data_IF_113027355913
#
_entry.id   IF_113027355913
#
_cell.length_a   1.000
_cell.length_b   1.000
_cell.length_c   1.000
_cell.angle_alpha   90.00
_cell.angle_beta   90.00
_cell.angle_gamma   90.00
#
_symmetry.space_group_name_H-M   'P 1'
#
loop_
_entity.id
_entity.type
_entity.pdbx_description
1 polymer ?
#
# COMPACT_ATOMS: atom_id res chain seq x y z
N UNK A 1 24.32 -6.00 38.17
CA UNK A 1 23.33 -5.88 37.73
C UNK A 1 23.40 -4.82 36.30
N UNK A 2 24.79 -4.16 36.57
CA UNK A 2 24.98 -3.17 34.94
C UNK A 2 25.02 -4.13 33.49
N UNK A 3 25.39 -5.79 34.15
CA UNK A 3 25.44 -6.56 32.73
C UNK A 3 23.87 -6.84 32.13
N UNK A 4 22.96 -7.04 33.26
CA UNK A 4 21.83 -7.59 32.61
C UNK A 4 20.84 -6.12 32.21
N UNK A 5 21.32 -5.40 32.25
CA UNK A 5 20.34 -4.08 31.69
C UNK A 5 21.09 -3.58 30.30
N UNK A 6 22.39 -3.90 30.02
CA UNK A 6 23.03 -3.92 28.85
C UNK A 6 22.45 -5.02 27.74
N UNK A 7 22.60 -6.28 28.41
CA UNK A 7 21.99 -7.00 27.68
C UNK A 7 20.47 -6.90 27.56
N UNK A 8 19.69 -6.44 27.98
CA UNK A 8 18.30 -6.16 27.95
C UNK A 8 18.22 -5.23 26.33
N UNK A 9 18.80 -3.91 26.79
CA UNK A 9 18.61 -2.66 25.45
C UNK A 9 19.08 -3.52 24.09
N UNK A 10 20.19 -4.52 24.34
CA UNK A 10 20.78 -4.85 23.26
C UNK A 10 19.77 -5.54 22.78
N UNK A 11 18.94 -6.49 22.87
CA UNK A 11 17.87 -7.19 22.56
C UNK A 11 16.67 -6.56 22.32
N UNK A 12 15.91 -5.41 22.90
CA UNK A 12 15.24 -4.58 22.54
C UNK A 12 15.61 -3.89 20.88
N UNK A 13 16.86 -3.20 21.22
CA UNK A 13 17.66 -2.40 19.86
C UNK A 13 17.70 -3.67 18.63
N UNK A 14 18.02 -4.89 18.79
CA UNK A 14 17.78 -5.82 18.10
C UNK A 14 16.69 -6.22 17.38
N UNK A 15 15.47 -6.07 18.31
CA UNK A 15 14.39 -6.40 18.06
C UNK A 15 13.69 -5.19 16.95
N UNK A 16 13.67 -4.40 17.78
CA UNK A 16 13.47 -2.83 16.28
C UNK A 16 13.84 -3.19 15.30
N UNK A 17 15.38 -3.58 15.27
CA UNK A 17 15.96 -3.37 14.09
C UNK A 17 15.44 -4.70 12.96
N UNK A 18 15.21 -5.32 13.81
CA UNK A 18 14.52 -7.00 13.33
C UNK A 18 13.22 -6.42 12.33
N UNK A 19 12.43 -5.79 13.12
CA UNK A 19 10.95 -5.07 12.80
C UNK A 19 11.33 -4.39 11.52
N UNK A 20 11.92 -3.20 11.75
CA UNK A 20 11.98 -2.27 10.58
C UNK A 20 12.58 -3.04 9.29
N UNK A 21 13.74 -4.23 9.60
CA UNK A 21 13.95 -5.04 7.78
C UNK A 21 12.83 -6.26 8.02
N UNK A 22 11.62 -6.22 8.35
CA UNK A 22 10.18 -7.20 8.27
C UNK A 22 9.15 -6.43 7.46
N UNK A 23 9.42 -5.30 8.27
CA UNK A 23 8.42 -4.27 7.54
C UNK A 23 8.36 -3.81 5.74
N UNK A 24 10.53 -3.23 6.08
CA UNK A 24 11.05 -3.09 4.69
C UNK A 24 10.33 -4.18 3.56
N UNK A 25 10.87 -5.78 3.89
CA UNK A 25 10.74 -6.82 3.16
C UNK A 25 9.24 -7.21 2.48
N UNK A 26 8.18 -6.89 3.90
CA UNK A 26 6.46 -7.07 3.30
C UNK A 26 6.54 -5.71 2.43
N UNK A 27 6.68 -4.53 2.56
CA UNK A 27 6.33 -3.55 1.60
C UNK A 27 7.68 -3.91 0.08
N UNK A 28 8.37 -4.61 -0.20
CA UNK A 28 9.78 -4.71 -0.99
C UNK A 28 9.14 -5.91 -1.95
N UNK A 29 8.16 -7.04 -0.96
CA UNK A 29 7.30 -7.78 -1.59
C UNK A 29 6.23 -7.58 -1.60
N UNK A 30 5.21 -6.40 -1.67
CA UNK A 30 4.18 -5.93 -1.98
C UNK A 30 4.35 -4.75 -3.52
N UNK A 31 5.51 -4.47 -3.46
CA UNK A 31 6.03 -3.95 -4.74
C UNK A 31 7.04 -4.50 -5.97
N UNK A 32 8.03 -6.10 -5.39
CA UNK A 32 8.62 -6.86 -6.35
C UNK A 32 7.45 -7.57 -7.00
N UNK A 33 6.67 -7.66 -6.76
CA UNK A 33 5.73 -8.43 -7.76
C UNK A 33 5.29 -7.43 -8.99
N UNK A 34 5.77 -6.38 -9.20
CA UNK A 34 5.95 -5.33 -9.98
C UNK A 34 6.53 -5.64 -11.08
N UNK A 35 7.80 -6.58 -11.11
CA UNK A 35 8.68 -6.41 -11.81
C UNK A 35 8.89 -7.95 -12.82
N UNK A 36 7.84 -9.07 -12.28
CA UNK A 36 7.95 -10.39 -13.05
C UNK A 36 6.82 -10.62 -13.93
N UNK A 37 6.16 -9.84 -14.32
CA UNK A 37 4.92 -9.65 -14.87
C UNK A 37 4.55 -8.47 -16.24
N UNK A 38 5.29 -8.31 -17.51
CA UNK A 38 5.28 -7.20 -18.12
C UNK A 38 3.64 -7.30 -18.72
N UNK A 39 3.29 -8.29 -18.80
CA UNK A 39 1.98 -8.43 -19.65
C UNK A 39 0.83 -7.58 -18.72
N UNK A 40 0.70 -7.18 -17.92
CA UNK A 40 -0.65 -5.94 -16.68
C UNK A 40 -0.18 -4.76 -17.30
N UNK A 41 -0.99 -3.65 -18.04
CA UNK A 41 -0.54 -2.05 -18.00
C UNK A 41 -2.20 -1.77 -17.22
N UNK A 42 -1.90 -0.67 -16.39
CA UNK A 42 -2.97 0.27 -15.97
C UNK A 42 -4.16 -0.20 -17.30
N UNK A 43 -4.35 0.23 -18.04
CA UNK A 43 -4.82 0.00 -19.31
C UNK A 43 -5.91 -0.94 -19.17
N UNK A 44 -5.52 -2.35 -18.89
CA UNK A 44 -5.72 -3.70 -19.63
C UNK A 44 -6.50 -4.15 -17.72
N UNK A 45 -6.19 -3.54 -16.88
CA UNK A 45 -6.75 -4.23 -15.66
C UNK A 45 -8.31 -3.78 -15.82
N UNK A 46 -9.07 -5.00 -15.56
CA UNK A 46 -10.64 -4.70 -15.25
C UNK A 46 -11.41 -5.20 -13.78
N UNK A 47 -12.35 -5.20 -14.08
CA UNK A 47 -13.06 -5.81 -12.51
C UNK A 47 -13.02 -6.96 -11.86
N UNK A 48 -13.07 -7.65 -13.05
CA UNK A 48 -12.44 -9.16 -12.53
C UNK A 48 -10.82 -9.67 -12.10
N UNK A 49 -10.21 -9.06 -12.89
CA UNK A 49 -9.11 -9.22 -12.22
C UNK A 49 -8.28 -8.88 -10.57
N UNK A 50 -9.52 -8.31 -10.02
CA UNK A 50 -9.73 -8.21 -8.90
C UNK A 50 -9.99 -9.32 -7.69
N UNK A 51 -10.78 -10.41 -8.08
CA UNK A 51 -11.37 -11.62 -7.41
C UNK A 51 -9.72 -11.87 -7.52
N UNK A 52 -8.74 -12.56 -7.53
CA UNK A 52 -7.76 -13.38 -7.27
C UNK A 52 -6.14 -12.51 -7.15
N UNK A 53 -6.81 -10.94 -7.37
CA UNK A 53 -5.81 -10.15 -7.47
C UNK A 53 -4.87 -9.45 -5.99
N UNK A 54 -3.80 -9.70 -5.96
CA UNK A 54 -2.98 -8.76 -4.93
C UNK A 54 -3.16 -7.16 -4.61
N UNK A 55 -4.39 -6.63 -3.81
CA UNK A 55 -4.52 -6.07 -3.79
C UNK A 55 -3.70 -4.52 -2.97
N UNK A 56 -3.11 -3.79 -3.14
CA UNK A 56 -2.38 -3.09 -1.97
C UNK A 56 -2.69 -1.62 -2.29
N UNK A 57 -3.12 -0.32 -1.47
CA UNK A 57 -3.64 0.54 -1.18
C UNK A 57 -2.78 1.36 0.01
N UNK A 58 -1.22 2.90 -0.74
CA UNK A 58 -1.43 3.45 0.29
C UNK A 58 -2.46 4.37 1.09
N UNK A 59 -2.31 4.91 1.88
CA UNK A 59 -3.45 5.51 2.51
C UNK A 59 -2.59 6.43 3.49
N UNK A 60 -3.70 7.67 3.79
CA UNK A 60 -3.32 8.39 4.78
C UNK A 60 -4.30 9.00 6.43
N UNK A 61 -4.42 8.73 7.02
CA UNK A 61 -5.66 8.86 8.43
C UNK A 61 -5.93 9.97 8.26
N UNK A 62 -5.78 10.90 7.51
CA UNK A 62 -6.69 12.65 6.98
C UNK A 62 -6.97 12.70 5.71
N UNK A 63 -6.93 11.70 4.72
CA UNK A 63 -7.32 11.48 3.63
C UNK A 63 -8.55 11.00 3.40
N UNK A 64 -9.68 11.42 3.01
CA UNK A 64 -11.20 11.10 3.10
C UNK A 64 -10.90 10.12 1.96
N UNK A 65 -10.36 10.80 0.12
CA UNK A 65 -10.63 9.39 -0.37
C UNK A 65 -9.91 8.22 -0.70
N UNK A 66 -8.61 8.18 0.33
CA UNK A 66 -8.32 6.66 1.07
C UNK A 66 -9.87 6.06 1.56
N UNK A 67 -10.46 6.72 2.64
CA UNK A 67 -11.72 6.31 3.35
C UNK A 67 -12.91 6.09 1.94
N UNK A 68 -13.18 6.55 0.86
CA UNK A 68 -14.09 6.34 -0.18
C UNK A 68 -13.15 4.95 -0.49
N UNK A 69 -11.99 5.11 -1.21
CA UNK A 69 -11.27 3.70 -1.86
C UNK A 69 -11.81 2.69 -1.05
N UNK A 70 -11.37 2.51 0.10
CA UNK A 70 -11.20 1.53 1.15
C UNK A 70 -12.92 0.77 1.40
N UNK A 71 -13.84 1.60 1.49
CA UNK A 71 -14.96 1.75 1.17
C UNK A 71 -15.17 0.81 0.19
N UNK A 72 -15.29 1.35 -0.73
CA UNK A 72 -15.27 0.51 -2.31
C UNK A 72 -14.89 -0.80 -2.57
N UNK A 73 -13.45 -0.40 -1.72
CA UNK A 73 -13.35 -2.12 -2.21
C UNK A 73 -13.85 -3.18 -1.13
N UNK A 74 -14.27 -2.51 0.52
CA UNK A 74 -15.21 -3.40 0.92
C UNK A 74 -16.55 -4.13 0.44
N UNK A 75 -17.65 -2.84 -0.26
CA UNK A 75 -18.57 -3.04 -0.98
C UNK A 75 -18.70 -4.39 -1.86
N UNK A 76 -17.10 -3.89 -2.73
CA UNK A 76 -16.89 -5.07 -3.58
C UNK A 76 -16.65 -6.58 -3.44
N UNK A 77 -15.91 -6.60 -1.68
CA UNK A 77 -15.69 -8.05 -0.98
C UNK A 77 -14.27 -8.19 -1.64
N UNK A 78 -14.05 -7.03 -2.17
CA UNK A 78 -12.20 -7.08 -2.43
C UNK A 78 -11.75 -6.96 -1.25
N UNK A 79 -10.22 -8.11 -1.17
CA UNK A 79 -9.40 -7.92 -0.20
C UNK A 79 -8.35 -7.16 -0.69
N UNK A 80 -7.47 -6.52 0.36
CA UNK A 80 -6.57 -5.78 0.29
C UNK A 80 -5.83 -5.59 1.35
N UNK A 81 -4.46 -5.05 1.27
CA UNK A 81 -3.14 -4.59 2.40
C UNK A 81 -3.40 -2.80 2.10
N UNK A 82 -3.60 -2.83 2.96
CA UNK A 82 -3.12 -1.01 4.01
C UNK A 82 -1.94 -0.57 4.03
N UNK A 83 -1.45 -0.03 3.67
CA UNK A 83 -0.30 0.85 3.85
C UNK A 83 -0.28 2.14 4.49
N UNK A 84 -0.34 2.30 5.75
CA UNK A 84 -0.92 3.70 6.10
C UNK A 84 0.90 4.46 6.16
N UNK A 85 0.88 5.57 5.14
CA UNK A 85 2.27 5.86 4.92
C UNK A 85 2.99 6.56 6.39
N UNK A 86 1.32 7.18 7.16
CA UNK A 86 2.32 8.19 8.31
C UNK A 86 2.83 7.18 9.22
N UNK A 87 2.02 5.84 9.46
CA UNK A 87 2.72 4.88 10.70
C UNK A 87 4.12 4.19 10.57
N UNK A 88 3.98 3.91 8.82
CA UNK A 88 5.56 3.14 8.92
C UNK A 88 6.40 4.17 8.26
N UNK A 89 5.94 5.58 8.30
CA UNK A 89 7.25 6.62 8.34
C UNK A 89 8.03 6.59 7.18
N UNK A 90 7.26 6.29 5.90
CA UNK A 90 7.41 6.28 4.76
C UNK A 90 7.33 7.28 3.74
N UNK A 91 8.76 7.85 3.78
CA UNK A 91 9.37 9.12 3.23
C UNK A 91 9.02 9.29 1.39
N UNK A 92 8.89 10.51 0.45
CA UNK A 92 8.56 10.54 -0.38
C UNK A 92 9.97 10.08 -1.41
N UNK A 93 11.22 10.31 -0.58
CA UNK A 93 12.35 9.48 -1.02
C UNK A 93 12.06 8.49 -1.32
N UNK A 94 11.61 7.63 -0.56
CA UNK A 94 11.85 6.32 -0.16
C UNK A 94 10.88 5.53 -1.06
N UNK A 95 9.65 6.06 -1.46
CA UNK A 95 8.70 6.18 -2.78
C UNK A 95 9.19 5.62 -4.05
N UNK A 96 10.41 7.20 -4.26
CA UNK A 96 10.64 7.13 -5.29
C UNK A 96 11.78 6.14 -5.80
N UNK A 97 12.51 5.68 -4.97
CA UNK A 97 13.33 4.73 -4.60
C UNK A 97 12.80 3.23 -5.48
N UNK A 98 11.75 3.21 -5.05
CA UNK A 98 10.39 1.31 -5.39
C UNK A 98 9.78 2.02 -6.77
N UNK A 99 10.31 3.64 -7.43
CA UNK A 99 9.46 4.07 -8.52
C UNK A 99 8.28 4.65 -8.37
N UNK A 100 7.98 5.01 -7.65
CA UNK A 100 6.85 5.89 -7.28
C UNK A 100 7.09 7.22 -7.31
N UNK A 101 7.30 7.77 -8.54
CA UNK A 101 7.57 9.48 -8.98
C UNK A 101 6.68 9.81 -8.41
N UNK A 102 5.15 10.11 -8.66
CA UNK A 102 4.39 11.05 -8.20
C UNK A 102 3.32 10.10 -6.75
N UNK A 103 4.09 10.70 -5.69
CA UNK A 103 3.07 9.87 -5.11
C UNK A 103 1.53 11.11 -4.20
N UNK A 104 0.78 10.46 -4.22
CA UNK A 104 -0.63 10.86 -3.40
C UNK A 104 -1.35 9.66 -3.14
N UNK A 105 -1.87 10.07 -2.32
CA UNK A 105 -2.76 8.86 -1.29
C UNK A 105 -4.47 9.44 -1.92
N UNK A 106 -5.12 8.01 -2.15
CA UNK A 106 -4.96 6.54 -1.93
C UNK A 106 -3.95 6.58 -3.17
N UNK A 107 -2.92 5.85 -3.36
CA UNK A 107 -2.13 5.16 -4.23
C UNK A 107 -2.83 3.27 -3.88
N UNK A 108 -3.15 3.07 -5.25
CA UNK A 108 -3.96 1.86 -5.36
C UNK A 108 -3.17 0.73 -6.76
N UNK A 109 -2.38 -0.38 -6.25
CA UNK A 109 -1.91 -1.05 -7.16
C UNK A 109 -2.89 -2.48 -6.89
N UNK A 110 -2.38 -3.37 -8.21
CA UNK A 110 -3.17 -4.62 -8.39
C UNK A 110 -2.46 -5.28 -9.07
N UNK A 111 -1.45 -6.53 -8.40
CA UNK A 111 -0.75 -7.52 -8.45
C UNK A 111 0.66 -6.73 -8.84
N UNK A 112 0.66 -4.88 -8.10
CA UNK A 112 2.01 -4.69 -8.28
C UNK A 112 1.79 -3.38 -9.44
N UNK A 113 0.98 -3.81 -10.26
CA UNK A 113 0.60 -2.45 -11.49
C UNK A 113 -0.15 -1.35 -10.86
N UNK A 114 -0.09 -0.29 -10.56
CA UNK A 114 -0.10 1.09 -9.93
C UNK A 114 -1.65 1.68 -10.93
N UNK A 115 -2.68 1.77 -10.75
CA UNK A 115 -4.09 1.02 -11.11
C UNK A 115 -4.01 3.05 -11.03
N UNK A 116 -3.56 4.19 -10.10
CA UNK A 116 -4.02 5.44 -9.66
C UNK A 116 -5.13 5.65 -8.31
N UNK A 117 -5.56 6.70 -7.89
CA UNK A 117 -6.11 6.83 -6.89
C UNK A 117 -7.77 6.21 -7.03
N UNK A 118 -8.62 6.92 -5.86
CA UNK A 118 -9.80 6.73 -6.02
C UNK A 118 -10.83 6.94 -7.17
N UNK A 119 -10.50 7.95 -8.06
CA UNK A 119 -11.18 7.86 -9.43
C UNK A 119 -10.84 6.91 -10.04
N UNK A 120 -9.83 6.55 -10.02
CA UNK A 120 -9.03 5.39 -11.11
C UNK A 120 -10.14 3.89 -10.04
N UNK A 121 -9.85 4.22 -9.25
CA UNK A 121 -10.72 2.30 -8.77
C UNK A 121 -12.16 2.75 -8.85
N UNK A 122 -13.12 3.97 -8.98
CA UNK A 122 -14.10 3.91 -9.35
C UNK A 122 -14.32 3.47 -10.50
N UNK A 123 -13.77 4.38 -11.49
CA UNK A 123 -14.12 4.15 -12.84
C UNK A 123 -13.74 2.42 -13.09
N UNK A 124 -12.71 1.70 -13.05
CA UNK A 124 -12.74 0.20 -13.18
C UNK A 124 -13.73 -0.38 -12.63
N UNK A 125 -13.93 -0.79 -11.29
CA UNK A 125 -15.05 -0.91 -10.47
C UNK A 125 -16.58 -0.74 -10.85
N UNK A 126 -16.66 0.33 -11.48
CA UNK A 126 -18.00 0.48 -12.81
C UNK A 126 -19.13 1.28 -11.25
N UNK A 127 -18.41 2.20 -10.42
CA UNK A 127 -18.93 2.44 -9.49
C UNK A 127 -19.30 3.57 -9.50
N UNK A 128 -20.69 4.31 -9.08
CA UNK A 128 -20.77 5.61 -9.14
C UNK A 128 -21.47 6.49 -7.63
N UNK A 129 -19.96 5.80 -6.54
CA UNK A 129 -20.56 6.46 -5.44
C UNK A 129 -19.77 8.33 -5.67
N UNK A 130 -20.29 8.79 -4.47
CA UNK A 130 -19.90 10.20 -4.23
C UNK A 130 -18.51 10.02 -4.66
N UNK A 131 -17.42 11.28 -5.17
CA UNK A 131 -16.23 12.06 -4.64
C UNK A 131 -16.37 12.37 -2.80
N UNK A 132 -15.80 11.61 -2.11
CA UNK A 132 -15.86 12.31 -0.57
C UNK A 132 -15.39 13.98 -0.89
N UNK A 133 -15.97 15.32 -0.13
CA UNK A 133 -15.66 16.56 0.03
C UNK A 133 -14.64 16.64 0.90
N UNK A 134 -13.78 17.36 0.13
CA UNK A 134 -12.47 17.80 1.19
C UNK A 134 -12.32 19.02 1.87
#
# INVERSE_FOLDING_TARGET
MKKSILSVLVLILFAVFVQEKIVEQDIRKAIVVFNENPTFTKETIVETDFENAAVTIFTATWCGYCKGAKQLLNEKKITFFEVDVEDYNISKRKLKEIGIEDFFVPQIFVDGVPIGGFSDLKKILGSTMPVPEV
#
